data_IF_131208166968
#
_entry.id   IF_131208166968
#
_cell.length_a   1.000
_cell.length_b   1.000
_cell.length_c   1.000
_cell.angle_alpha   90.00
_cell.angle_beta   90.00
_cell.angle_gamma   90.00
#
_symmetry.space_group_name_H-M   'P 1'
#
loop_
_entity.id
_entity.type
_entity.pdbx_description
1 polymer ?
#
# COMPACT_ATOMS: atom_id res chain seq x y z
N UNK A 1 -17.33 18.57 19.99
CA UNK A 1 -16.72 17.47 20.84
C UNK A 1 -15.70 17.20 20.18
N UNK A 2 -14.38 17.69 21.15
CA UNK A 2 -13.24 17.11 20.23
C UNK A 2 -12.26 16.26 20.91
N UNK A 3 -12.52 15.29 19.70
CA UNK A 3 -11.78 13.63 20.30
C UNK A 3 -10.25 13.26 19.90
N UNK A 4 -9.95 12.89 21.00
CA UNK A 4 -8.02 12.23 21.17
C UNK A 4 -8.24 11.01 20.13
N UNK A 5 -7.57 11.40 19.06
CA UNK A 5 -8.08 9.46 17.82
C UNK A 5 -7.06 8.70 18.71
N UNK A 6 -5.87 8.92 19.90
CA UNK A 6 -5.11 8.32 20.72
C UNK A 6 -5.69 7.10 22.09
N UNK A 7 -7.16 7.92 22.29
CA UNK A 7 -7.36 7.84 23.09
C UNK A 7 -8.92 6.30 22.58
N UNK A 8 -8.82 5.36 23.80
CA UNK A 8 -9.55 4.58 23.80
C UNK A 8 -11.01 4.65 25.01
N UNK A 9 -10.90 6.16 25.74
CA UNK A 9 -11.85 6.03 26.40
C UNK A 9 -12.45 7.41 26.53
N UNK A 10 -14.00 7.37 26.49
CA UNK A 10 -14.51 8.87 26.13
C UNK A 10 -15.64 8.92 27.34
N UNK A 11 -15.48 10.24 28.18
CA UNK A 11 -16.58 10.42 28.94
C UNK A 11 -16.68 11.19 28.31
N UNK A 12 -18.61 11.54 28.87
CA UNK A 12 -19.79 11.96 28.47
C UNK A 12 -20.39 12.47 29.78
N UNK A 13 -20.84 14.01 29.45
CA UNK A 13 -21.89 14.12 30.32
C UNK A 13 -23.21 14.73 29.76
N UNK A 14 -24.64 14.07 29.75
CA UNK A 14 -25.57 14.36 29.25
C UNK A 14 -26.29 14.01 30.07
N UNK A 15 -27.56 14.83 29.59
CA UNK A 15 -29.23 14.53 29.92
C UNK A 15 -30.11 13.62 29.68
N UNK A 16 -29.55 13.84 27.97
CA UNK A 16 -30.29 12.50 26.97
C UNK A 16 -29.32 11.55 26.20
N UNK A 17 -30.25 10.44 26.37
CA UNK A 17 -29.56 9.33 25.78
C UNK A 17 -29.28 9.33 24.02
N UNK A 18 -30.20 10.60 23.36
CA UNK A 18 -29.66 10.40 22.02
C UNK A 18 -28.29 11.40 21.51
N UNK A 19 -28.24 12.07 22.88
CA UNK A 19 -26.69 12.82 22.46
C UNK A 19 -25.57 11.61 22.97
N UNK A 20 -25.75 10.80 22.99
CA UNK A 20 -24.96 9.56 24.03
C UNK A 20 -24.85 8.79 22.00
N UNK A 21 -26.15 8.46 21.49
CA UNK A 21 -26.43 7.75 20.59
C UNK A 21 -25.09 8.68 19.29
N UNK A 22 -25.60 9.71 19.19
CA UNK A 22 -24.75 10.43 18.38
C UNK A 22 -24.00 10.51 18.56
N UNK A 23 -23.07 10.81 19.20
CA UNK A 23 -21.30 10.14 19.86
C UNK A 23 -20.94 9.26 19.31
N UNK A 24 -21.31 8.25 19.95
CA UNK A 24 -20.95 6.84 19.53
C UNK A 24 -21.00 6.45 17.58
N UNK A 25 -21.87 6.83 16.81
CA UNK A 25 -21.83 6.80 16.12
C UNK A 25 -20.34 7.66 15.08
N UNK A 26 -19.57 8.18 15.74
CA UNK A 26 -19.01 8.84 15.68
C UNK A 26 -16.99 8.71 15.75
N UNK A 27 -17.62 7.32 16.19
CA UNK A 27 -16.84 6.29 16.75
C UNK A 27 -16.15 5.57 15.72
N UNK A 28 -14.85 5.58 14.83
CA UNK A 28 -14.47 4.73 13.76
C UNK A 28 -12.57 4.07 14.01
N UNK A 29 -12.80 2.95 13.63
CA UNK A 29 -11.86 2.01 14.11
C UNK A 29 -10.80 2.59 12.08
N UNK A 30 -9.79 3.15 12.79
CA UNK A 30 -8.41 3.35 11.61
C UNK A 30 -7.47 2.90 11.76
N UNK A 31 -6.31 1.67 10.69
CA UNK A 31 -5.64 1.37 10.17
C UNK A 31 -4.34 2.15 9.72
N UNK A 32 -3.66 2.28 10.30
CA UNK A 32 -2.89 3.75 10.21
C UNK A 32 -1.64 2.88 9.11
N UNK A 33 -1.83 1.64 8.78
CA UNK A 33 -0.80 0.48 7.96
C UNK A 33 -1.01 1.06 6.51
N UNK A 34 0.07 1.29 5.56
CA UNK A 34 -0.36 1.34 4.50
C UNK A 34 -0.56 0.03 3.65
N UNK A 35 0.14 -1.40 3.98
CA UNK A 35 -0.66 -2.34 3.80
C UNK A 35 -1.16 -3.09 5.54
N UNK A 36 -2.68 -2.94 5.40
CA UNK A 36 -3.45 -3.34 6.50
C UNK A 36 -3.11 -5.39 6.68
N UNK A 37 -2.85 -5.85 7.53
CA UNK A 37 -3.09 -7.28 7.90
C UNK A 37 -4.02 -7.94 7.74
N UNK A 38 -4.55 -8.74 6.93
CA UNK A 38 -5.97 -9.24 6.90
C UNK A 38 -6.74 -9.85 8.10
N UNK A 39 -8.18 -9.94 8.36
CA UNK A 39 -8.45 -10.78 9.17
C UNK A 39 -9.17 -9.61 10.21
N UNK A 40 -9.75 -10.11 11.44
CA UNK A 40 -10.73 -9.94 12.27
C UNK A 40 -10.00 -9.29 12.89
N UNK A 41 -10.52 -7.92 13.74
CA UNK A 41 -10.15 -7.18 14.80
C UNK A 41 -11.46 -7.26 15.79
N UNK A 42 -11.50 -8.19 16.73
CA UNK A 42 -12.79 -7.63 17.64
C UNK A 42 -12.44 -6.50 19.01
N UNK A 43 -13.74 -6.34 18.32
CA UNK A 43 -13.80 -4.76 19.26
C UNK A 43 -14.90 -4.61 20.50
N UNK A 44 -14.74 -4.12 21.94
CA UNK A 44 -15.45 -4.57 22.61
C UNK A 44 -16.10 -2.99 23.36
N UNK A 45 -17.35 -2.92 23.04
CA UNK A 45 -17.63 -1.59 23.86
C UNK A 45 -17.88 -1.98 25.11
N UNK A 46 -17.42 -1.38 26.40
CA UNK A 46 -18.02 -1.40 27.58
C UNK A 46 -18.54 0.03 28.24
N UNK A 47 -19.44 0.31 28.99
CA UNK A 47 -19.62 1.76 29.35
C UNK A 47 -20.24 1.40 30.90
N UNK A 48 -19.62 2.76 31.77
CA UNK A 48 -20.12 2.80 33.01
C UNK A 48 -21.04 4.26 33.08
N UNK A 49 -21.54 4.20 33.91
CA UNK A 49 -22.49 5.45 33.97
C UNK A 49 -22.56 5.55 35.64
N UNK A 50 -22.49 6.96 35.96
CA UNK A 50 -22.32 8.04 37.05
C UNK A 50 -22.99 8.62 37.02
N UNK A 51 -24.19 8.26 37.51
CA UNK A 51 -25.18 9.49 38.19
C UNK A 51 -24.81 9.93 39.75
N UNK A 52 -25.43 11.59 39.89
CA UNK A 52 -25.33 12.15 40.80
C UNK A 52 -26.68 12.18 41.92
N UNK A 53 -26.69 12.07 42.93
CA UNK A 53 -28.13 11.71 43.81
C UNK A 53 -28.62 11.21 44.26
N UNK A 54 -30.42 10.70 44.66
CA UNK A 54 -30.75 9.37 44.60
C UNK A 54 -31.30 8.67 43.32
N UNK A 55 -30.90 8.99 42.41
CA UNK A 55 -31.26 9.06 40.85
C UNK A 55 -31.18 7.29 41.03
N UNK A 56 -31.72 6.12 40.20
CA UNK A 56 -31.37 4.85 39.84
C UNK A 56 -30.73 5.29 38.30
N UNK A 57 -29.81 5.06 38.27
CA UNK A 57 -29.14 4.67 37.20
C UNK A 57 -28.93 3.60 36.09
N UNK A 58 -29.41 3.87 35.04
CA UNK A 58 -29.53 2.95 33.96
C UNK A 58 -28.21 2.12 33.50
N UNK A 59 -28.61 1.01 33.05
CA UNK A 59 -27.11 0.20 33.19
C UNK A 59 -27.16 0.05 31.26
N UNK A 60 -25.62 0.39 30.76
CA UNK A 60 -25.61 0.27 29.16
C UNK A 60 -24.86 -1.15 28.95
N UNK A 61 -25.64 -1.91 28.60
CA UNK A 61 -24.88 -3.14 27.96
C UNK A 61 -23.51 -3.25 27.23
N UNK A 62 -22.48 -4.12 27.81
CA UNK A 62 -21.35 -3.76 26.76
C UNK A 62 -22.23 -4.29 25.57
N UNK A 63 -20.94 -4.24 24.42
CA UNK A 63 -21.78 -4.20 22.78
C UNK A 63 -20.25 -5.22 21.97
N UNK A 64 -20.38 -6.08 21.98
CA UNK A 64 -19.54 -6.62 21.11
C UNK A 64 -19.39 -6.65 19.71
N UNK A 65 -17.94 -6.26 18.78
CA UNK A 65 -18.38 -5.96 17.47
C UNK A 65 -17.54 -6.15 16.60
N UNK A 66 -17.40 -6.44 15.37
CA UNK A 66 -16.14 -6.39 15.00
C UNK A 66 -15.88 -6.02 13.62
N UNK A 67 -14.67 -5.13 13.00
CA UNK A 67 -14.22 -5.30 11.78
C UNK A 67 -13.47 -5.96 11.07
N UNK A 68 -14.08 -6.33 9.90
CA UNK A 68 -12.76 -7.16 9.29
C UNK A 68 -12.13 -6.52 8.21
N UNK A 69 -10.94 -6.76 8.57
CA UNK A 69 -9.74 -6.27 7.30
C UNK A 69 -9.77 -7.10 6.47
N UNK A 70 -10.53 -7.03 4.92
CA UNK A 70 -10.42 -7.89 3.79
C UNK A 70 -8.51 -7.72 3.61
N UNK A 71 -8.08 -8.84 2.92
CA UNK A 71 -6.79 -8.71 2.50
C UNK A 71 -6.18 -7.58 1.37
N UNK A 72 -5.49 -7.22 1.31
CA UNK A 72 -4.89 -5.69 0.45
C UNK A 72 -4.75 -6.62 -0.78
N UNK A 73 -5.11 -6.39 -1.85
CA UNK A 73 -4.76 -6.90 -3.31
C UNK A 73 -3.27 -6.25 -3.10
N UNK A 74 -2.37 -7.11 -3.32
CA UNK A 74 -0.91 -7.47 -3.53
C UNK A 74 -0.49 -7.18 -5.83
N UNK A 75 -0.07 -6.18 -5.24
CA UNK A 75 0.64 -5.47 -7.03
C UNK A 75 1.22 -6.57 -7.50
N UNK A 76 1.27 -6.99 -8.18
CA UNK A 76 1.96 -8.24 -9.55
C UNK A 76 2.73 -7.09 -10.46
N UNK A 77 4.57 -7.50 -9.96
CA UNK A 77 5.40 -6.83 -11.18
C UNK A 77 5.87 -7.83 -12.34
N UNK A 78 5.17 -7.46 -13.53
CA UNK A 78 6.05 -8.46 -14.45
C UNK A 78 7.10 -7.48 -15.42
N UNK A 79 8.08 -7.97 -15.47
CA UNK A 79 9.87 -7.77 -16.21
C UNK A 79 9.38 -8.53 -17.54
N UNK A 80 9.15 -8.47 -18.64
CA UNK A 80 9.40 -8.52 -20.15
C UNK A 80 10.75 -7.93 -20.89
N UNK A 81 10.91 -8.77 -21.83
CA UNK A 81 12.56 -8.10 -22.83
C UNK A 81 12.65 -9.53 -22.97
N UNK A 82 14.10 -9.37 -23.38
CA UNK A 82 15.34 -10.48 -24.03
C UNK A 82 15.75 -11.18 -22.60
N UNK A 83 15.69 -12.00 -22.70
CA UNK A 83 15.93 -13.05 -21.58
C UNK A 83 18.18 -13.32 -21.62
N UNK A 84 18.09 -13.16 -22.99
CA UNK A 84 19.88 -12.46 -23.49
C UNK A 84 19.87 -12.18 -24.05
N UNK A 85 21.46 -10.69 -24.73
CA UNK A 85 21.78 -10.19 -25.66
C UNK A 85 22.70 -10.20 -26.07
N UNK A 86 23.49 -10.17 -27.27
CA UNK A 86 25.02 -10.49 -27.40
C UNK A 86 25.29 -9.38 -28.43
N UNK A 87 26.46 -8.80 -28.37
CA UNK A 87 27.17 -7.55 -29.16
C UNK A 87 28.40 -7.97 -29.91
N UNK A 88 28.77 -7.77 -30.83
CA UNK A 88 30.29 -7.86 -31.12
C UNK A 88 31.35 -7.30 -29.86
N UNK A 89 32.18 -6.91 -29.35
CA UNK A 89 32.84 -6.50 -28.64
C UNK A 89 33.37 -4.99 -29.24
N UNK A 90 33.69 -5.27 -30.13
CA UNK A 90 33.84 -3.45 -31.04
C UNK A 90 32.68 -2.79 -30.77
N UNK A 91 31.54 -3.35 -30.85
CA UNK A 91 30.49 -1.75 -30.71
C UNK A 91 30.57 -1.35 -28.85
N UNK A 92 31.02 -1.97 -27.68
CA UNK A 92 31.14 -1.44 -26.68
C UNK A 92 32.02 -0.55 -26.63
N UNK A 93 33.04 -0.51 -27.67
CA UNK A 93 34.36 0.43 -27.54
C UNK A 93 33.59 1.67 -28.18
N UNK A 94 32.27 1.90 -28.84
CA UNK A 94 31.96 3.32 -29.23
C UNK A 94 31.91 4.14 -28.31
N UNK A 95 32.18 5.53 -28.44
CA UNK A 95 31.82 7.14 -27.31
C UNK A 95 30.48 6.38 -26.47
N UNK A 96 29.53 5.67 -27.05
CA UNK A 96 27.89 5.78 -26.81
C UNK A 96 27.95 4.72 -26.33
N UNK A 97 28.47 3.61 -26.38
CA UNK A 97 27.96 2.09 -25.89
C UNK A 97 27.71 1.59 -26.12
N UNK A 98 26.75 0.63 -25.31
CA UNK A 98 25.16 -0.07 -26.26
C UNK A 98 24.50 0.21 -25.23
N UNK A 99 22.66 0.20 -25.82
CA UNK A 99 21.75 -0.52 -25.11
C UNK A 99 21.73 -1.78 -24.38
N UNK A 100 21.47 -1.87 -23.46
CA UNK A 100 21.79 -3.30 -22.61
C UNK A 100 20.52 -4.38 -22.87
N UNK A 101 19.35 -3.05 -22.54
CA UNK A 101 18.41 -3.45 -22.08
C UNK A 101 16.89 -3.00 -23.07
N UNK A 102 16.68 -2.98 -24.42
CA UNK A 102 16.60 -2.12 -25.16
C UNK A 102 14.48 -2.71 -25.28
N UNK A 103 14.75 -3.94 -25.17
CA UNK A 103 12.79 -4.05 -25.18
C UNK A 103 12.44 -4.33 -23.39
N UNK A 104 12.90 -4.03 -22.44
CA UNK A 104 12.60 -4.36 -20.78
C UNK A 104 11.23 -3.42 -20.97
N UNK A 105 10.47 -3.99 -20.57
CA UNK A 105 9.02 -3.28 -20.25
C UNK A 105 8.64 -4.04 -18.34
N UNK A 106 8.38 -3.10 -17.99
CA UNK A 106 8.12 -3.50 -16.51
C UNK A 106 6.62 -2.76 -16.25
N UNK A 107 5.70 -3.48 -15.74
CA UNK A 107 4.38 -3.85 -15.70
C UNK A 107 3.60 -4.00 -14.40
N UNK A 108 3.42 -3.25 -13.47
CA UNK A 108 2.79 -2.93 -12.35
C UNK A 108 1.38 -3.36 -12.20
N UNK A 109 0.65 -4.35 -11.96
CA UNK A 109 -0.59 -4.94 -12.27
C UNK A 109 -1.33 -5.08 -10.68
N UNK A 110 -2.67 -4.44 -10.29
CA UNK A 110 -3.59 -4.72 -9.15
C UNK A 110 -4.65 -5.18 -9.55
N UNK A 111 -4.99 -6.34 -9.27
CA UNK A 111 -6.31 -6.99 -9.11
C UNK A 111 -7.36 -6.28 -8.34
N UNK A 112 -8.03 -6.38 -8.81
CA UNK A 112 -9.35 -5.28 -7.77
C UNK A 112 -10.47 -6.22 -7.69
N UNK A 113 -10.43 -6.94 -6.57
CA UNK A 113 -11.91 -7.77 -6.21
C UNK A 113 -13.19 -7.03 -6.37
N UNK A 114 -13.94 -6.26 -6.87
CA UNK A 114 -15.16 -5.79 -6.22
C UNK A 114 -16.27 -6.45 -5.24
N UNK A 115 -16.18 -6.02 -4.03
CA UNK A 115 -16.94 -7.05 -3.54
C UNK A 115 -17.77 -6.23 -3.08
N UNK A 116 -18.91 -6.17 -4.18
CA UNK A 116 -20.13 -5.91 -4.19
C UNK A 116 -21.17 -6.17 -3.06
N UNK A 117 -21.49 -5.17 -2.05
CA UNK A 117 -21.59 -5.44 -0.34
C UNK A 117 -23.39 -5.35 -1.12
N UNK A 118 -23.78 -6.44 -2.03
CA UNK A 118 -25.06 -6.96 -1.93
C UNK A 118 -25.57 -7.62 -1.18
N UNK A 119 -26.37 -7.44 0.27
CA UNK A 119 -27.48 -7.59 0.95
C UNK A 119 -28.71 -8.43 0.44
N UNK A 120 -28.27 -9.28 -0.79
CA UNK A 120 -29.51 -9.88 -1.37
C UNK A 120 -29.15 -11.08 -2.18
N UNK A 121 -29.32 -12.40 -1.41
CA UNK A 121 -29.80 -13.77 -1.97
C UNK A 121 -29.86 -14.06 -3.63
N UNK A 122 -29.30 -15.00 -3.76
CA UNK A 122 -29.34 -16.15 -4.45
C UNK A 122 -28.66 -15.69 -5.99
N UNK A 123 -27.97 -16.59 -6.34
CA UNK A 123 -27.54 -16.24 -7.39
C UNK A 123 -25.44 -16.42 -8.17
N UNK A 124 -25.15 -17.61 -8.45
CA UNK A 124 -23.77 -17.55 -9.17
C UNK A 124 -23.01 -16.36 -9.51
N UNK A 125 -23.11 -15.26 -9.09
CA UNK A 125 -22.47 -14.37 -9.68
C UNK A 125 -20.82 -14.70 -10.09
N UNK A 126 -20.57 -14.62 -11.16
CA UNK A 126 -19.31 -15.04 -11.79
C UNK A 126 -18.83 -13.50 -11.16
N UNK A 127 -17.89 -14.00 -9.71
CA UNK A 127 -16.83 -12.51 -9.44
C UNK A 127 -15.78 -12.34 -10.27
N UNK A 128 -16.26 -11.24 -11.38
CA UNK A 128 -15.64 -10.63 -12.45
C UNK A 128 -14.29 -9.87 -11.40
N UNK A 129 -13.14 -10.61 -11.75
CA UNK A 129 -12.22 -10.34 -11.74
C UNK A 129 -11.28 -9.29 -12.79
N UNK A 130 -11.45 -7.96 -12.24
CA UNK A 130 -11.18 -6.94 -12.91
C UNK A 130 -9.46 -6.51 -12.94
N UNK A 131 -8.96 -6.66 -13.78
CA UNK A 131 -7.18 -6.35 -13.73
C UNK A 131 -7.08 -4.66 -14.23
N UNK A 132 -6.67 -3.84 -12.92
CA UNK A 132 -6.02 -2.67 -13.51
C UNK A 132 -4.56 -2.22 -13.44
N UNK A 133 -4.27 -2.04 -14.26
CA UNK A 133 -2.53 -1.36 -14.30
C UNK A 133 -2.74 -0.10 -13.55
N UNK A 134 -2.26 0.00 -12.36
CA UNK A 134 -1.19 0.84 -11.38
C UNK A 134 -0.16 1.60 -11.63
N UNK A 135 -0.41 2.59 -11.83
CA UNK A 135 0.96 3.35 -11.69
C UNK A 135 1.29 3.06 -10.03
N UNK A 136 2.62 2.60 -9.82
CA UNK A 136 2.87 2.50 -8.64
C UNK A 136 4.01 3.53 -8.68
N UNK A 137 4.21 4.10 -7.48
CA UNK A 137 5.57 4.22 -6.97
C UNK A 137 6.60 3.44 -6.65
N UNK A 138 7.34 3.24 -7.88
CA UNK A 138 8.55 2.49 -7.55
C UNK A 138 9.27 2.74 -5.85
N UNK A 139 9.42 2.26 -4.87
CA UNK A 139 10.14 3.06 -3.48
C UNK A 139 11.66 2.86 -4.12
N UNK A 140 12.29 2.01 -4.76
CA UNK A 140 13.52 1.70 -5.34
C UNK A 140 13.82 0.80 -6.63
N UNK A 141 14.42 1.04 -7.24
CA UNK A 141 15.24 -0.27 -8.30
C UNK A 141 16.51 -0.16 -8.42
N UNK A 142 16.66 -1.29 -8.03
CA UNK A 142 18.89 -1.28 -8.51
C UNK A 142 18.84 -2.61 -9.63
N UNK A 143 20.04 -2.15 -10.24
CA UNK A 143 20.40 -2.88 -11.39
C UNK A 143 22.10 -3.52 -10.83
N UNK A 144 22.12 -4.31 -10.91
CA UNK A 144 23.27 -4.82 -10.12
C UNK A 144 24.17 -6.03 -11.67
N UNK A 145 25.25 -5.64 -11.11
CA UNK A 145 26.14 -6.03 -12.35
C UNK A 145 26.51 -7.39 -11.59
N UNK A 146 26.40 -8.69 -12.01
CA UNK A 146 26.52 -10.50 -11.52
C UNK A 146 28.31 -10.51 -11.92
N UNK A 147 29.33 -10.94 -11.24
CA UNK A 147 30.30 -11.69 -11.29
C UNK A 147 31.78 -10.51 -10.54
N UNK A 148 32.19 -10.29 -11.57
CA UNK A 148 33.21 -9.48 -11.41
C UNK A 148 32.63 -7.61 -11.50
N UNK A 149 32.85 -7.04 -11.00
CA UNK A 149 32.88 -5.18 -10.77
C UNK A 149 33.21 -4.83 -12.02
N UNK A 150 32.60 -3.54 -12.78
CA UNK A 150 32.84 -3.13 -13.82
C UNK A 150 34.01 -2.69 -13.77
N UNK A 151 35.51 -2.62 -14.89
CA UNK A 151 36.33 -1.77 -15.04
C UNK A 151 35.96 -0.06 -15.17
N UNK A 152 36.08 0.84 -13.95
CA UNK A 152 35.86 1.82 -13.90
C UNK A 152 36.75 3.16 -15.21
N UNK A 153 38.05 1.95 -15.54
CA UNK A 153 38.38 2.80 -17.07
C UNK A 153 38.07 2.49 -18.19
N UNK A 154 37.25 1.49 -17.90
CA UNK A 154 37.33 1.19 -19.21
C UNK A 154 35.34 1.14 -20.01
N UNK A 155 34.80 0.74 -18.31
CA UNK A 155 33.01 0.24 -18.69
C UNK A 155 32.38 0.90 -17.27
N UNK A 156 31.41 1.06 -17.85
CA UNK A 156 30.36 2.05 -16.81
C UNK A 156 28.57 1.80 -17.75
N UNK A 157 28.08 1.90 -16.62
CA UNK A 157 26.66 2.98 -16.51
C UNK A 157 26.06 3.24 -16.65
N UNK A 158 24.82 3.47 -17.77
CA UNK A 158 24.62 5.29 -17.52
C UNK A 158 23.12 5.49 -17.89
N UNK A 159 22.53 6.25 -17.43
CA UNK A 159 21.47 6.38 -17.26
C UNK A 159 20.40 7.73 -18.11
N UNK A 160 19.82 7.83 -18.63
CA UNK A 160 19.47 9.47 -19.37
C UNK A 160 18.50 9.82 -17.93
N UNK A 161 19.45 10.82 -17.22
CA UNK A 161 19.55 12.01 -15.83
C UNK A 161 18.13 12.67 -16.18
N UNK A 162 17.91 13.28 -17.55
CA UNK A 162 16.87 13.94 -18.11
C UNK A 162 15.79 13.16 -18.13
N UNK A 163 15.69 12.17 -18.31
CA UNK A 163 13.75 11.32 -18.00
C UNK A 163 13.80 11.20 -16.70
N UNK A 164 14.85 10.57 -16.06
CA UNK A 164 14.93 10.77 -14.05
C UNK A 164 14.27 12.06 -13.68
N UNK A 165 15.37 12.84 -14.16
CA UNK A 165 14.22 14.45 -13.56
C UNK A 165 12.76 14.58 -14.11
N UNK A 166 12.29 14.56 -14.80
CA UNK A 166 11.06 14.95 -15.76
C UNK A 166 10.26 13.73 -14.53
N UNK A 167 10.36 12.43 -14.03
CA UNK A 167 9.70 11.74 -13.57
C UNK A 167 9.88 11.22 -11.78
N UNK A 168 10.68 12.50 -11.37
CA UNK A 168 11.36 12.33 -9.81
C UNK A 168 11.73 11.52 -9.49
N UNK A 169 12.48 11.36 -9.79
CA UNK A 169 13.68 10.20 -9.81
C UNK A 169 15.16 10.78 -9.77
N UNK A 170 15.28 9.88 -8.38
CA UNK A 170 17.22 10.12 -8.44
C UNK A 170 18.01 9.13 -9.19
N UNK A 171 19.02 9.08 -8.76
CA UNK A 171 19.99 7.65 -8.82
C UNK A 171 21.44 7.60 -8.50
N UNK A 172 21.64 6.89 -8.58
CA UNK A 172 23.40 6.44 -8.09
C UNK A 172 23.97 5.94 -8.51
N UNK A 173 25.11 5.90 -8.83
CA UNK A 173 25.98 4.64 -9.76
C UNK A 173 27.30 4.24 -9.28
N UNK A 174 27.87 2.72 -9.49
CA UNK A 174 28.57 2.37 -9.07
C UNK A 174 29.65 1.29 -9.69
N UNK A 175 30.26 0.74 -9.47
CA UNK A 175 31.39 -0.67 -10.13
C UNK A 175 30.16 -1.82 -10.25
N UNK A 176 29.83 -1.65 -8.79
CA UNK A 176 28.63 -2.88 -8.63
C UNK A 176 27.26 -2.57 -9.47
N UNK A 177 26.86 -1.47 -9.85
CA UNK A 177 25.44 -1.32 -10.64
C UNK A 177 25.10 -0.08 -10.27
N UNK A 178 23.73 0.24 -10.51
CA UNK A 178 22.97 1.47 -10.19
C UNK A 178 21.77 0.95 -9.68
N UNK A 179 21.59 2.39 -8.96
CA UNK A 179 20.46 2.11 -7.96
C UNK A 179 19.39 3.65 -8.10
N UNK A 180 18.22 3.35 -8.37
CA UNK A 180 17.46 4.62 -8.33
C UNK A 180 16.49 4.53 -7.60
N UNK A 181 15.70 5.67 -7.16
CA UNK A 181 15.22 6.23 -6.67
C UNK A 181 14.16 6.67 -6.33
#
# INVERSE_FOLDING_TARGET
>A
YHFNPSQSVLVMEGDDIENINQALQKVSYINSRQFPTAGTRRLKVSSKVQCFGEDICISIPDIDAYVMVFQANEPKITITGMDHFARPAAQFESERGVILLPDIRIVSTVSKMEHSVDLREHGRANKQVVVEEMLHNLDFCDVLVIGAELDPEQECLELDHGELQGKHLDATNSTAGYSIY
#
